data_IF_715993169374
#
_entry.id   IF_715993169374
#
_cell.length_a   1.000
_cell.length_b   1.000
_cell.length_c   1.000
_cell.angle_alpha   90.00
_cell.angle_beta   90.00
_cell.angle_gamma   90.00
#
_symmetry.space_group_name_H-M   'P 1'
#
loop_
_entity.id
_entity.type
_entity.pdbx_description
1 polymer ?
#
# COMPACT_ATOMS: atom_id res chain seq x y z
N UNK A 1 2.35 4.73 10.61
CA UNK A 1 1.85 5.39 9.74
C UNK A 1 0.61 6.03 9.97
N UNK A 2 0.01 7.31 10.58
CA UNK A 2 -1.16 8.07 10.15
C UNK A 2 -2.09 7.84 9.04
N UNK A 3 -3.38 7.28 9.81
CA UNK A 3 -4.34 7.02 8.57
C UNK A 3 -4.64 8.40 7.88
N UNK A 4 -3.49 9.03 7.04
CA UNK A 4 -4.13 10.62 6.79
C UNK A 4 -2.65 10.59 4.98
N UNK A 5 -3.44 11.16 4.28
CA UNK A 5 -2.92 11.51 2.96
C UNK A 5 -1.82 11.38 2.93
N UNK A 6 -0.64 12.34 3.77
CA UNK A 6 0.18 12.44 3.89
C UNK A 6 1.12 11.17 3.83
N UNK A 7 0.57 10.50 4.21
CA UNK A 7 1.32 8.99 5.20
C UNK A 7 1.47 8.35 3.26
N UNK A 8 1.15 8.32 2.27
CA UNK A 8 1.72 8.11 0.87
C UNK A 8 3.09 8.76 0.68
N UNK A 9 2.89 10.00 0.94
CA UNK A 9 4.56 10.88 0.87
C UNK A 9 5.54 10.36 1.44
N UNK A 10 5.23 10.06 3.16
CA UNK A 10 6.47 9.62 3.66
C UNK A 10 6.72 7.94 2.98
N UNK A 11 5.61 7.27 3.21
CA UNK A 11 6.14 5.69 2.22
C UNK A 11 6.46 6.18 0.84
N UNK A 12 6.30 6.78 -0.12
CA UNK A 12 7.03 6.65 -1.28
C UNK A 12 8.52 7.36 -0.65
N UNK A 13 9.08 8.26 -0.02
CA UNK A 13 10.46 8.45 0.59
C UNK A 13 10.96 7.46 1.40
N UNK A 14 10.39 6.89 2.34
CA UNK A 14 11.06 5.85 2.29
C UNK A 14 11.16 4.34 2.03
N UNK A 15 9.97 3.93 0.60
CA UNK A 15 10.61 2.79 0.36
C UNK A 15 11.77 3.47 -0.72
N UNK A 16 11.70 4.40 -1.33
CA UNK A 16 12.72 4.59 -2.27
C UNK A 16 14.25 4.61 -1.30
N UNK A 17 14.38 5.14 -0.61
CA UNK A 17 15.54 5.27 0.94
C UNK A 17 15.57 3.66 0.70
N UNK A 18 14.98 3.19 1.31
CA UNK A 18 15.39 1.94 2.02
C UNK A 18 15.86 1.23 0.75
N UNK A 19 15.33 0.78 -0.67
CA UNK A 19 15.68 0.52 -1.81
C UNK A 19 17.12 0.73 -2.50
N UNK A 20 17.24 2.45 -2.62
CA UNK A 20 18.50 2.64 -2.67
C UNK A 20 19.63 1.87 -2.07
N UNK A 21 18.96 2.00 -0.65
CA UNK A 21 20.18 1.42 0.15
C UNK A 21 20.82 -0.15 0.62
N UNK A 22 19.66 -0.68 -0.09
CA UNK A 22 20.05 -1.91 -0.35
C UNK A 22 20.73 -2.11 -1.81
N UNK A 23 20.37 -1.47 -2.47
CA UNK A 23 20.97 -1.26 -4.62
C UNK A 23 19.89 -1.99 -5.14
N UNK A 24 18.83 -1.83 -4.92
CA UNK A 24 17.78 -2.13 -5.44
C UNK A 24 16.87 -1.46 -6.21
N UNK A 25 17.95 -0.54 -6.96
CA UNK A 25 17.45 0.78 -7.87
C UNK A 25 16.47 0.68 -8.97
N UNK A 26 16.80 -1.07 -9.67
CA UNK A 26 15.77 -1.12 -10.90
C UNK A 26 14.60 -1.31 -10.23
N UNK A 27 13.69 -1.36 -8.79
CA UNK A 27 12.80 -1.42 -8.29
C UNK A 27 12.12 -0.66 -7.63
N UNK A 28 12.74 0.69 -8.04
CA UNK A 28 12.47 1.91 -7.42
C UNK A 28 10.46 2.68 -7.39
N UNK A 29 10.95 2.51 -8.86
CA UNK A 29 9.80 2.96 -9.16
C UNK A 29 8.53 2.78 -9.11
N UNK A 30 8.16 0.81 -9.31
CA UNK A 30 7.29 0.58 -9.38
C UNK A 30 6.93 0.30 -7.88
N UNK A 31 8.02 -0.22 -7.02
CA UNK A 31 7.97 -0.36 -5.17
C UNK A 31 7.36 1.11 -4.70
N UNK A 32 7.69 2.00 -5.01
CA UNK A 32 7.22 3.35 -4.81
C UNK A 32 5.94 3.62 -5.13
N UNK A 33 5.52 3.63 -6.43
CA UNK A 33 3.83 3.71 -6.91
C UNK A 33 3.07 2.57 -6.16
N UNK A 34 3.40 1.58 -5.92
CA UNK A 34 2.82 0.15 -5.20
C UNK A 34 2.38 0.75 -3.72
N UNK A 35 3.62 1.24 -3.16
CA UNK A 35 3.63 1.86 -1.53
C UNK A 35 2.94 2.72 -1.38
N UNK A 36 2.61 3.94 -2.53
CA UNK A 36 1.46 4.82 -2.79
C UNK A 36 0.08 4.50 -3.02
N UNK A 37 -0.08 3.69 -3.57
CA UNK A 37 -1.44 3.30 -4.26
C UNK A 37 -1.78 2.22 -3.32
N UNK A 38 -1.05 1.85 -2.29
CA UNK A 38 -1.93 1.13 -0.95
C UNK A 38 -1.68 1.68 0.36
N UNK A 39 -0.89 2.46 0.18
CA UNK A 39 -1.16 3.77 1.50
C UNK A 39 -2.60 4.20 0.91
N UNK A 40 -2.52 5.67 -0.05
CA UNK A 40 -3.47 6.05 -0.32
C UNK A 40 -5.03 5.10 -0.12
N UNK A 41 -4.97 4.08 -0.19
CA UNK A 41 -6.30 3.08 -0.17
C UNK A 41 -6.50 2.94 0.71
N UNK A 42 -5.43 2.51 1.84
CA UNK A 42 -5.41 1.90 3.65
C UNK A 42 -5.87 3.19 4.38
N UNK A 43 -5.22 4.35 4.05
CA UNK A 43 -5.98 5.91 4.33
C UNK A 43 -7.05 6.58 4.04
N UNK A 44 -7.72 5.85 3.18
CA UNK A 44 -8.62 6.00 2.25
C UNK A 44 -10.02 5.30 3.55
N UNK A 45 -9.60 4.41 3.65
CA UNK A 45 -10.53 3.28 4.21
C UNK A 45 -10.38 2.97 5.80
N UNK A 46 -9.47 3.38 6.44
CA UNK A 46 -9.08 3.59 8.09
C UNK A 46 -9.94 4.37 8.83
N UNK A 47 -10.29 3.91 9.73
CA UNK A 47 -11.12 5.12 11.12
C UNK A 47 -10.03 6.39 10.82
N UNK A 48 -10.79 7.82 11.30
CA UNK A 48 -9.85 8.73 12.12
C UNK A 48 -9.08 7.81 13.20
N UNK A 49 -7.67 8.34 13.11
CA UNK A 49 -6.54 8.52 13.81
C UNK A 49 -5.89 6.99 14.08
N UNK A 50 -6.19 6.34 13.39
CA UNK A 50 -5.79 4.83 12.78
C UNK A 50 -4.51 4.69 12.52
N UNK A 51 -3.63 4.03 12.89
CA UNK A 51 -2.30 3.31 12.25
C UNK A 51 -2.53 2.65 11.03
N UNK A 52 -1.44 2.69 10.10
CA UNK A 52 -1.16 2.09 8.68
C UNK A 52 0.18 1.55 8.80
N UNK A 53 0.47 -0.02 8.66
CA UNK A 53 1.78 0.03 8.93
C UNK A 53 2.31 -0.71 7.51
N UNK A 54 3.45 -0.18 7.01
CA UNK A 54 4.04 -1.21 5.43
C UNK A 54 5.18 -1.57 6.19
N UNK A 55 5.66 -2.87 5.58
CA UNK A 55 6.67 -3.25 5.71
C UNK A 55 6.88 -3.60 3.97
N UNK A 56 8.56 -3.52 4.08
CA UNK A 56 8.90 -4.03 2.96
C UNK A 56 10.52 -4.68 2.84
N UNK A 57 10.07 -5.80 2.66
CA UNK A 57 11.32 -7.17 2.74
C UNK A 57 11.86 -7.48 1.25
N UNK A 58 13.06 -7.62 1.41
CA UNK A 58 13.68 -8.05 0.15
C UNK A 58 13.69 -9.62 0.42
N UNK A 59 13.54 -10.35 -0.66
CA UNK A 59 14.45 -12.30 -0.40
C UNK A 59 14.32 -12.64 -1.44
N UNK A 60 15.01 -13.74 -2.40
CA UNK A 60 14.93 -14.42 -3.51
C UNK A 60 14.84 -13.69 -4.80
N UNK A 61 15.59 -12.14 -5.08
CA UNK A 61 15.39 -11.10 -5.81
C UNK A 61 14.08 -10.77 -5.74
N UNK A 62 13.38 -10.81 -4.57
CA UNK A 62 12.15 -10.05 -5.11
C UNK A 62 12.00 -9.43 -3.75
N UNK A 63 10.88 -7.95 -4.19
CA UNK A 63 10.29 -7.23 -2.94
C UNK A 63 9.25 -7.66 -2.41
N UNK A 64 8.78 -7.52 -1.47
CA UNK A 64 8.02 -7.79 -0.79
C UNK A 64 7.06 -6.63 -0.25
N UNK A 65 6.25 -5.80 -0.57
CA UNK A 65 5.76 -5.19 -0.11
C UNK A 65 4.40 -5.29 0.73
N UNK A 66 4.13 -4.96 1.85
CA UNK A 66 2.89 -5.34 2.60
C UNK A 66 2.22 -4.21 3.64
N UNK A 67 0.74 -3.87 3.01
CA UNK A 67 -0.10 -2.99 4.16
C UNK A 67 -1.04 -3.27 4.33
N UNK A 68 -0.47 -3.13 6.14
CA UNK A 68 -1.71 -3.34 6.90
C UNK A 68 -2.45 -1.88 7.00
N UNK A 69 -4.10 -2.18 7.24
CA UNK A 69 -4.49 -1.24 7.85
C UNK A 69 -5.67 -1.30 8.57
N UNK A 70 -6.10 -0.39 9.13
CA UNK A 70 -7.16 -0.61 10.64
C UNK A 70 -8.49 -0.70 10.12
N UNK A 71 -8.73 -0.72 9.17
CA UNK A 71 -10.61 -1.03 8.07
C UNK A 71 -11.07 -1.77 8.83
N UNK A 72 -11.89 -2.19 9.90
CA UNK A 72 -12.75 -3.02 10.43
C UNK A 72 -13.19 -4.12 8.94
N UNK A 73 -13.49 -5.41 9.02
CA UNK A 73 -14.36 -6.22 8.93
C UNK A 73 -15.50 -6.06 8.70
N UNK A 74 -16.24 -6.18 7.77
CA UNK A 74 -17.99 -5.81 7.77
C UNK A 74 -18.59 -7.49 8.35
N UNK A 75 -19.21 -7.43 9.03
CA UNK A 75 -20.03 -8.60 9.94
C UNK A 75 -21.11 -8.95 8.57
N UNK A 76 -21.21 -8.22 8.15
CA UNK A 76 -22.65 -8.42 6.61
C UNK A 76 -21.81 -8.52 5.66
N UNK A 77 -22.07 -10.28 5.01
CA UNK A 77 -21.41 -10.39 3.75
C UNK A 77 -21.49 -9.39 2.45
N UNK A 78 -22.83 -8.81 2.58
CA UNK A 78 -22.99 -8.36 1.39
C UNK A 78 -22.23 -6.82 1.24
N UNK A 79 -21.95 -6.05 2.73
CA UNK A 79 -21.76 -4.89 2.73
C UNK A 79 -19.88 -5.41 2.57
N UNK A 80 -19.45 -6.54 3.35
CA UNK A 80 -17.90 -6.79 2.56
C UNK A 80 -17.79 -7.17 1.44
N UNK A 81 -18.65 -7.88 0.57
CA UNK A 81 -18.27 -8.22 -0.73
C UNK A 81 -18.46 -6.57 -1.25
N UNK A 82 -19.06 -5.20 -1.24
CA UNK A 82 -19.01 -3.91 -1.83
C UNK A 82 -18.02 -3.49 -0.97
N UNK A 83 -17.63 -3.63 -0.24
CA UNK A 83 -16.35 -2.91 0.64
C UNK A 83 -14.75 -3.57 -0.28
N UNK A 84 -15.11 -5.09 -0.62
CA UNK A 84 -14.18 -5.01 -1.30
C UNK A 84 -13.63 -4.67 -2.55
N UNK A 85 -14.96 -4.55 -3.25
CA UNK A 85 -14.76 -4.17 -4.48
C UNK A 85 -14.98 -2.74 -4.96
N UNK A 86 -14.70 -1.85 -3.69
CA UNK A 86 -14.89 -0.67 -3.76
C UNK A 86 -13.05 0.01 -2.97
N UNK A 87 -12.45 -1.03 -2.29
CA UNK A 87 -11.15 -1.13 -2.55
C UNK A 87 -10.35 -1.51 -3.44
N UNK A 88 -10.70 -2.61 -4.48
CA UNK A 88 -9.92 -3.11 -5.51
C UNK A 88 -10.30 -2.42 -6.77
N UNK A 89 -11.76 -1.19 -6.81
CA UNK A 89 -11.90 -0.14 -7.93
C UNK A 89 -10.74 0.73 -7.30
N UNK A 90 -9.99 1.22 -5.83
CA UNK A 90 -9.42 2.19 -5.39
C UNK A 90 -7.80 1.83 -6.12
N UNK A 91 -7.68 0.46 -6.42
CA UNK A 91 -6.21 -0.10 -6.73
C UNK A 91 -6.15 0.24 -8.15
N UNK A 92 -7.22 0.66 -8.89
CA UNK A 92 -6.77 0.64 -10.39
C UNK A 92 -5.44 0.47 -10.92
N UNK A 93 -4.92 1.98 -10.67
CA UNK A 93 -3.42 2.30 -10.57
C UNK A 93 -2.39 1.25 -10.71
N UNK A 94 -2.31 0.32 -9.56
CA UNK A 94 -1.61 -0.59 -8.61
C UNK A 94 -1.88 -1.99 -9.97
N UNK A 95 -3.14 -2.13 -10.36
CA UNK A 95 -3.19 -3.32 -11.61
C UNK A 95 -2.50 -2.84 -12.50
N UNK A 96 -2.57 -1.64 -13.15
CA UNK A 96 -1.76 -1.42 -14.07
C UNK A 96 -0.13 -1.95 -13.98
N UNK A 97 0.18 -1.97 -12.45
CA UNK A 97 1.68 -2.13 -12.50
C UNK A 97 2.07 -3.50 -12.49
N UNK A 98 0.86 -4.41 -12.26
CA UNK A 98 0.96 -5.61 -12.29
C UNK A 98 0.83 -6.57 -13.40
N UNK A 99 1.08 -5.45 -14.95
CA UNK A 99 1.13 -6.00 -16.02
C UNK A 99 2.87 -6.45 -16.32
N UNK A 100 2.92 -7.49 -16.22
CA UNK A 100 3.85 -8.32 -17.41
C UNK A 100 3.41 -9.72 -17.25
#
# INVERSE_FOLDING_TARGET
LPAAPRSAAIARIATASALRAHNLTPLTDSAVLAASELIACAAKFSPPDAEIYLSLRHRDDAVRLVVYDAHPRHANPRLAAACDARRRAALRVLACLVKA
#
